data_IF_952584635589
#
_entry.id   IF_952584635589
#
_cell.length_a   1.000
_cell.length_b   1.000
_cell.length_c   1.000
_cell.angle_alpha   90.00
_cell.angle_beta   90.00
_cell.angle_gamma   90.00
#
_symmetry.space_group_name_H-M   'P 1'
#
loop_
_entity.id
_entity.type
_entity.pdbx_description
1 polymer ?
#
# COMPACT_ATOMS: atom_id res chain seq x y z
N UNK A 1 7.05 3.65 -23.26
CA UNK A 1 6.06 4.05 -22.19
C UNK A 1 6.40 3.31 -20.59
N UNK A 2 6.55 4.20 -19.85
CA UNK A 2 6.73 3.20 -18.49
C UNK A 2 5.45 2.67 -17.85
N UNK A 3 5.34 1.20 -17.57
CA UNK A 3 4.04 1.27 -17.15
C UNK A 3 4.81 1.15 -15.25
N UNK A 4 3.46 1.52 -14.55
CA UNK A 4 3.73 1.35 -12.89
C UNK A 4 3.92 0.24 -12.09
N UNK A 5 5.37 0.33 -11.87
CA UNK A 5 5.79 -0.63 -10.76
C UNK A 5 5.88 -0.68 -9.17
N UNK A 6 6.32 -1.91 -8.60
CA UNK A 6 5.92 -1.42 -7.00
C UNK A 6 6.99 -0.05 -6.71
N UNK A 7 8.55 -0.49 -6.82
CA UNK A 7 9.37 0.66 -6.63
C UNK A 7 8.94 2.27 -7.04
N UNK A 8 8.23 2.31 -7.70
CA UNK A 8 7.64 3.27 -8.28
C UNK A 8 6.55 3.80 -6.90
N UNK A 9 5.77 3.15 -6.96
CA UNK A 9 4.67 3.32 -6.26
C UNK A 9 5.00 3.49 -5.01
N UNK A 10 5.89 2.56 -4.28
CA UNK A 10 6.42 2.80 -3.16
C UNK A 10 7.05 4.39 -2.58
N UNK A 11 7.47 4.84 -4.10
CA UNK A 11 8.31 6.16 -3.93
C UNK A 11 7.22 7.58 -3.88
N UNK A 12 6.21 7.10 -4.68
CA UNK A 12 4.89 8.05 -4.60
C UNK A 12 4.14 7.95 -3.17
N UNK A 13 4.02 6.92 -2.26
CA UNK A 13 3.66 6.49 -1.14
C UNK A 13 3.86 8.00 -0.11
N UNK A 14 5.26 8.24 0.13
CA UNK A 14 4.93 9.28 0.91
C UNK A 14 4.60 10.94 0.30
N UNK A 15 4.47 11.05 -0.70
CA UNK A 15 4.05 12.33 -1.62
C UNK A 15 2.34 12.53 -1.90
N UNK A 16 1.86 10.97 -1.75
CA UNK A 16 0.49 10.41 -1.67
C UNK A 16 0.06 10.76 -0.76
N UNK A 17 -0.01 10.40 0.50
CA UNK A 17 0.01 10.70 1.92
C UNK A 17 -0.57 11.43 2.36
N UNK A 18 -1.82 11.58 3.21
CA UNK A 18 -2.64 12.66 3.61
C UNK A 18 -2.42 12.55 4.89
N UNK A 19 -1.54 13.56 5.64
CA UNK A 19 -1.52 13.92 7.19
C UNK A 19 -3.02 13.73 7.54
N UNK A 20 -3.70 14.52 7.46
CA UNK A 20 -4.74 14.82 8.17
C UNK A 20 -5.65 13.55 8.16
N UNK A 21 -5.73 12.52 7.51
CA UNK A 21 -6.33 11.44 7.40
C UNK A 21 -5.35 10.70 8.18
N UNK A 22 -4.16 11.03 9.02
CA UNK A 22 -3.77 9.86 9.47
C UNK A 22 -3.39 10.00 11.03
N UNK A 23 -4.59 11.08 11.35
CA UNK A 23 -4.40 11.89 12.52
C UNK A 23 -4.81 10.54 13.81
N UNK A 24 -3.75 10.32 14.82
CA UNK A 24 -3.61 9.26 15.56
C UNK A 24 -3.26 7.66 15.36
N UNK A 25 -3.08 8.10 14.22
CA UNK A 25 -2.24 6.43 13.40
C UNK A 25 -0.83 6.74 13.65
N UNK A 26 -0.35 5.51 13.84
CA UNK A 26 1.16 5.43 14.65
C UNK A 26 1.25 3.96 14.01
N UNK A 27 1.57 3.62 12.95
CA UNK A 27 2.26 2.00 12.30
C UNK A 27 3.06 1.76 11.64
N UNK A 28 3.60 0.37 11.86
CA UNK A 28 4.13 -0.50 10.65
C UNK A 28 3.54 -1.24 9.91
N UNK A 29 3.50 -0.86 8.61
CA UNK A 29 2.63 -1.54 7.40
C UNK A 29 4.19 -2.18 6.93
N UNK A 30 4.09 -3.32 7.07
CA UNK A 30 5.23 -4.67 5.45
C UNK A 30 3.92 -5.34 4.43
N UNK A 31 4.80 -4.32 3.73
CA UNK A 31 3.94 -5.52 2.23
C UNK A 31 4.70 -6.41 2.06
N UNK A 32 4.30 -7.36 1.89
CA UNK A 32 5.26 -8.39 1.55
C UNK A 32 4.72 -9.22 0.22
N UNK A 33 5.53 -8.83 -0.87
CA UNK A 33 5.12 -8.92 -2.44
C UNK A 33 5.87 -9.65 -2.99
N UNK A 34 5.66 -11.13 -2.80
CA UNK A 34 6.38 -12.73 -3.55
C UNK A 34 6.34 -12.38 -5.12
N UNK A 35 7.59 -12.92 -5.46
CA UNK A 35 7.76 -12.95 -7.21
C UNK A 35 8.29 -11.79 -7.72
N UNK A 36 8.57 -11.82 -9.17
CA UNK A 36 9.09 -10.97 -9.70
C UNK A 36 8.13 -9.52 -9.62
N UNK A 37 8.94 -8.56 -9.80
CA UNK A 37 8.51 -7.06 -9.68
C UNK A 37 8.50 -7.06 -7.98
N UNK A 38 8.24 -7.53 -6.83
CA UNK A 38 7.07 -6.99 -5.41
C UNK A 38 8.51 -6.92 -4.87
N UNK A 39 8.72 -7.83 -3.76
CA UNK A 39 9.76 -7.15 -2.65
C UNK A 39 9.12 -7.36 -0.99
N UNK A 40 10.08 -6.76 -0.61
CA UNK A 40 9.35 -6.60 0.81
C UNK A 40 9.96 -5.05 1.29
N UNK A 41 8.84 -4.51 1.72
CA UNK A 41 8.58 -2.88 1.81
C UNK A 41 8.27 -2.70 3.26
N UNK A 42 8.30 -1.42 3.92
CA UNK A 42 8.39 -1.59 4.44
C UNK A 42 7.44 0.17 5.35
N UNK A 43 6.25 0.10 5.35
CA UNK A 43 5.82 1.67 5.13
C UNK A 43 5.41 2.69 6.83
N UNK A 44 6.60 2.87 7.35
CA UNK A 44 5.99 3.60 8.55
C UNK A 44 5.23 4.73 9.03
N UNK A 45 4.01 4.84 9.60
CA UNK A 45 3.35 6.36 9.38
C UNK A 45 3.74 6.51 11.12
N UNK A 46 3.98 7.62 11.33
CA UNK A 46 4.23 8.03 13.11
C UNK A 46 3.70 9.74 12.96
N UNK A 47 3.08 10.24 13.87
CA UNK A 47 3.19 11.95 14.04
C UNK A 47 2.91 12.46 12.88
N UNK A 48 1.87 11.65 11.43
CA UNK A 48 1.32 12.52 10.16
C UNK A 48 2.31 11.92 9.50
N UNK A 49 3.45 11.33 9.46
CA UNK A 49 4.53 11.48 8.44
C UNK A 49 4.44 9.72 8.23
N UNK A 50 4.91 9.92 6.65
CA UNK A 50 4.84 8.37 5.52
C UNK A 50 6.30 8.48 5.57
N UNK A 51 6.97 7.07 5.51
CA UNK A 51 8.28 6.69 5.35
C UNK A 51 8.20 5.83 4.76
N UNK A 52 8.96 5.05 3.90
CA UNK A 52 9.01 4.11 3.10
C UNK A 52 10.46 3.63 2.61
N UNK A 53 10.49 2.33 3.02
CA UNK A 53 12.09 1.58 3.13
C UNK A 53 12.07 0.26 2.69
N UNK A 54 13.06 -0.18 2.10
CA UNK A 54 13.07 -1.84 2.15
C UNK A 54 13.08 -2.65 2.94
N UNK A 55 12.20 -4.02 3.45
CA UNK A 55 12.98 -4.64 4.37
C UNK A 55 12.17 -5.65 5.09
N UNK A 56 12.12 -6.18 5.52
CA UNK A 56 11.03 -6.74 6.36
C UNK A 56 11.10 -6.51 7.87
N UNK A 57 9.66 -6.73 7.83
CA UNK A 57 9.61 -6.03 9.54
C UNK A 57 9.21 -6.98 10.42
N UNK A 58 10.18 -7.47 11.60
CA UNK A 58 9.71 -8.07 12.86
C UNK A 58 8.70 -8.37 13.23
N UNK A 59 7.93 -7.26 13.58
CA UNK A 59 6.61 -7.41 14.68
C UNK A 59 5.62 -6.18 14.11
N UNK A 60 5.51 -6.04 12.37
CA UNK A 60 4.51 -5.10 11.91
C UNK A 60 3.31 -5.10 12.82
N UNK A 61 2.11 -3.83 12.41
CA UNK A 61 0.98 -3.54 12.78
C UNK A 61 0.15 -4.36 12.10
N UNK A 62 0.29 -4.47 10.89
CA UNK A 62 0.11 -4.78 9.26
C UNK A 62 0.20 -5.73 8.24
N UNK A 63 0.21 -6.50 8.00
CA UNK A 63 1.32 -7.07 7.10
C UNK A 63 0.20 -7.35 5.66
N UNK A 64 0.53 -6.80 4.45
CA UNK A 64 -0.35 -7.48 3.21
C UNK A 64 0.34 -8.34 2.47
N UNK A 65 0.24 -9.10 2.32
CA UNK A 65 0.51 -10.32 0.91
C UNK A 65 -0.17 -10.09 -0.45
N UNK A 66 0.04 -9.93 -1.19
CA UNK A 66 -0.16 -9.38 -2.71
C UNK A 66 1.00 -9.61 -3.73
N UNK A 67 0.44 -10.14 -4.94
CA UNK A 67 1.46 -10.23 -6.18
C UNK A 67 1.57 -8.82 -6.07
N UNK A 68 2.62 -8.65 -6.82
CA UNK A 68 2.89 -7.00 -7.54
C UNK A 68 2.13 -6.48 -8.53
N UNK A 69 1.32 -7.22 -9.06
CA UNK A 69 0.41 -6.90 -9.98
C UNK A 69 -1.14 -6.41 -9.10
N UNK A 70 -1.20 -7.40 -7.85
CA UNK A 70 -2.28 -7.19 -7.69
C UNK A 70 -2.56 -5.86 -7.15
N UNK A 71 -1.14 -5.72 -6.21
CA UNK A 71 -1.22 -4.54 -5.02
C UNK A 71 -1.28 -3.12 -5.71
N UNK A 72 -0.64 -3.25 -7.12
CA UNK A 72 -0.74 -2.26 -8.18
C UNK A 72 -1.83 -2.12 -8.23
N UNK A 73 -2.95 -2.61 -9.07
CA UNK A 73 -4.43 -2.49 -8.95
C UNK A 73 -5.27 -2.17 -8.26
N UNK A 74 -5.04 -2.35 -6.64
CA UNK A 74 -5.66 -1.89 -5.86
C UNK A 74 -5.26 -0.46 -5.60
N UNK A 75 -4.11 0.28 -5.94
CA UNK A 75 -3.76 1.43 -5.31
C UNK A 75 -3.83 2.49 -6.80
N UNK A 76 -4.44 1.72 -7.93
CA UNK A 76 -4.65 2.37 -9.17
C UNK A 76 -6.39 2.62 -9.52
N UNK A 77 -7.01 1.55 -8.56
CA UNK A 77 -8.31 1.77 -8.78
C UNK A 77 -8.81 0.74 -9.69
N UNK A 78 -7.93 -0.05 -10.26
CA UNK A 78 -8.39 -1.35 -11.13
C UNK A 78 -9.11 -2.25 -10.16
N UNK A 79 -8.83 -2.48 -9.43
CA UNK A 79 -9.40 -3.60 -8.01
C UNK A 79 -9.64 -3.24 -7.23
N UNK A 80 -10.92 -3.11 -6.99
CA UNK A 80 -11.49 -3.06 -5.55
C UNK A 80 -10.64 -3.82 -4.28
N UNK A 81 -10.29 -3.40 -2.92
CA UNK A 81 -9.57 -3.89 -2.45
C UNK A 81 -11.18 -5.06 -1.82
N UNK A 82 -12.27 -4.98 -1.56
CA UNK A 82 -12.71 -5.97 -0.88
C UNK A 82 -13.00 -6.73 -1.93
N UNK A 83 -12.69 -6.99 -3.44
CA UNK A 83 -13.03 -8.09 -4.21
C UNK A 83 -11.27 -8.57 -4.15
N UNK A 84 -10.80 -8.02 -4.04
CA UNK A 84 -9.15 -8.49 -3.73
C UNK A 84 -8.84 -9.07 -2.46
N UNK A 85 -9.76 -9.24 -1.38
CA UNK A 85 -9.53 -9.58 -0.51
C UNK A 85 -10.24 -10.53 -0.38
N UNK A 86 -11.62 -10.75 -1.14
CA UNK A 86 -12.70 -12.33 -1.27
C UNK A 86 -12.18 -13.62 -2.35
N UNK A 87 -11.25 -12.76 -3.57
CA UNK A 87 -10.87 -13.62 -3.78
C UNK A 87 -9.42 -13.96 -3.64
N UNK A 88 -8.55 -13.82 -2.63
CA UNK A 88 -7.50 -14.14 -2.35
C UNK A 88 -6.15 -13.52 -3.23
N UNK A 89 -6.41 -12.71 -3.50
CA UNK A 89 -5.60 -11.79 -4.21
C UNK A 89 -5.01 -10.86 -3.04
N UNK A 90 -5.16 -10.02 -2.31
CA UNK A 90 -4.86 -9.57 -1.08
C UNK A 90 -5.34 -10.54 -0.18
N UNK A 91 -3.84 -10.99 0.77
CA UNK A 91 -4.15 -10.91 2.18
C UNK A 91 -3.75 -10.07 3.40
N UNK A 92 -4.59 -10.19 4.70
CA UNK A 92 -4.39 -9.58 5.41
C UNK A 92 -4.01 -10.24 7.01
N UNK A 93 -2.89 -9.74 7.11
CA UNK A 93 -2.45 -10.50 9.12
C UNK A 93 -2.19 -9.09 9.71
N UNK A 94 -2.88 -9.21 10.98
CA UNK A 94 -2.77 -8.41 11.75
C UNK A 94 -4.01 -6.91 11.86
N UNK A 95 -3.55 -5.82 12.15
CA UNK A 95 -4.81 -4.76 12.76
C UNK A 95 -5.86 -4.60 11.08
N UNK A 96 -6.66 -4.88 11.74
CA UNK A 96 -7.90 -5.10 10.40
C UNK A 96 -8.28 -3.85 10.39
N UNK A 97 -8.49 -2.71 11.69
CA UNK A 97 -9.06 -1.14 11.30
C UNK A 97 -7.88 -0.58 10.72
N UNK A 98 -6.61 -0.75 11.08
CA UNK A 98 -5.54 -0.05 10.14
C UNK A 98 -5.95 -0.34 8.83
N UNK A 99 -6.18 -2.13 8.09
CA UNK A 99 -6.21 -2.07 6.98
C UNK A 99 -7.56 -1.91 6.08
N UNK A 100 -8.71 -1.99 6.98
CA UNK A 100 -9.70 -1.04 6.36
C UNK A 100 -9.92 0.80 5.80
N UNK A 101 -8.21 1.25 6.89
CA UNK A 101 -8.49 2.57 6.69
C UNK A 101 -7.29 2.54 5.76
N UNK A 102 -6.04 2.21 5.32
CA UNK A 102 -5.21 1.91 4.93
C UNK A 102 -5.35 2.59 3.65
N UNK A 103 -6.37 2.42 2.64
CA UNK A 103 -6.24 3.07 1.43
C UNK A 103 -7.10 4.75 1.53
N UNK A 104 -7.58 4.84 2.74
CA UNK A 104 -7.78 6.51 2.50
C UNK A 104 -6.67 7.12 3.43
N UNK A 105 -5.47 6.69 3.86
CA UNK A 105 -4.98 7.57 4.28
C UNK A 105 -3.74 7.66 3.01
N UNK A 106 -4.09 7.36 1.46
CA UNK A 106 -3.20 7.74 0.40
C UNK A 106 -4.22 8.68 -0.76
N UNK A 107 -4.05 9.54 -1.09
CA UNK A 107 -4.79 10.10 -2.07
C UNK A 107 -4.56 9.26 -3.64
N UNK A 108 -5.63 8.56 -3.60
CA UNK A 108 -5.51 7.07 -4.60
C UNK A 108 -5.95 8.25 -6.09
N UNK A 109 -7.08 9.18 -5.22
CA UNK A 109 -7.29 9.96 -7.04
C UNK A 109 -6.29 10.98 -7.50
N UNK A 110 -5.05 10.77 -6.98
CA UNK A 110 -4.11 11.60 -7.57
C UNK A 110 -3.47 11.30 -9.17
N UNK A 111 -3.58 12.32 -10.31
CA UNK A 111 -3.46 12.05 -11.55
C UNK A 111 -1.91 10.78 -11.88
N UNK A 112 -0.96 11.35 -10.59
CA UNK A 112 0.09 9.88 -11.29
C UNK A 112 -0.13 8.73 -11.16
N UNK A 113 -1.27 8.15 -9.99
CA UNK A 113 -1.66 6.98 -10.06
C UNK A 113 -2.83 6.75 -11.04
N UNK A 114 -3.72 7.57 -11.47
CA UNK A 114 -5.15 7.85 -12.40
C UNK A 114 -4.71 7.41 -13.68
N UNK A 115 -3.66 7.73 -14.07
CA UNK A 115 -2.84 7.59 -15.34
C UNK A 115 -2.66 6.14 -15.75
N UNK A 116 -2.28 5.23 -14.88
CA UNK A 116 -2.52 3.78 -14.81
C UNK A 116 -3.74 2.80 -14.96
N UNK A 117 -4.67 3.52 -14.26
CA UNK A 117 -5.76 3.59 -14.06
C UNK A 117 -6.57 2.81 -15.91
N UNK A 118 -6.42 1.81 -16.79
CA UNK A 118 -7.53 1.68 -17.85
C UNK A 118 -8.17 0.15 -17.62
#
# INVERSE_FOLDING_TARGET
MDELNVPTLMALLPELFLPDQARGVNAEIYFDLPGDGGGDWLVTIREQICTVSNGKATDPDLTLHAKAKDILDVFTGRLDPSVALLFGKLRINGDMRLAMRLVELFDTKDARLRQWRK
#
